data_IF_507473842763
#
_entry.id   IF_507473842763
#
_cell.length_a   1.000
_cell.length_b   1.000
_cell.length_c   1.000
_cell.angle_alpha   90.00
_cell.angle_beta   90.00
_cell.angle_gamma   90.00
#
_symmetry.space_group_name_H-M   'P 1'
#
loop_
_entity.id
_entity.type
_entity.pdbx_description
1 polymer ?
#
# COMPACT_ATOMS: atom_id res chain seq x y z
N UNK A 1 85.10 9.04 -1.31
CA UNK A 1 83.87 8.17 -0.91
C UNK A 1 82.55 8.01 -2.31
N UNK A 2 83.08 6.51 -2.76
CA UNK A 2 81.73 6.39 -4.01
C UNK A 2 80.61 6.42 -3.27
N UNK A 3 79.87 7.77 -3.98
CA UNK A 3 78.34 7.96 -3.35
C UNK A 3 77.16 6.83 -3.93
N UNK A 4 76.76 5.92 -3.62
CA UNK A 4 76.18 4.82 -3.69
C UNK A 4 75.15 5.65 -4.10
N UNK A 5 74.09 5.06 -5.43
CA UNK A 5 72.82 5.58 -5.84
C UNK A 5 72.02 4.86 -5.98
N UNK A 6 71.72 3.62 -5.19
CA UNK A 6 71.56 2.52 -5.03
C UNK A 6 70.11 3.50 -4.27
N UNK A 7 70.46 3.91 -2.89
CA UNK A 7 69.17 4.62 -1.80
C UNK A 7 68.38 5.29 -2.32
N UNK A 8 68.84 6.33 -3.67
CA UNK A 8 67.77 7.48 -4.18
C UNK A 8 67.06 6.50 -5.19
N UNK A 9 67.87 5.95 -5.90
CA UNK A 9 66.37 4.77 -6.96
C UNK A 9 65.87 3.89 -6.61
N UNK A 10 66.10 3.70 -4.81
CA UNK A 10 65.10 2.90 -4.04
C UNK A 10 63.62 4.09 -4.00
N UNK A 11 64.47 5.30 -3.40
CA UNK A 11 63.18 6.25 -2.54
C UNK A 11 62.84 6.35 -3.90
N UNK A 12 63.25 6.65 -5.12
CA UNK A 12 62.01 7.18 -5.87
C UNK A 12 60.82 6.34 -6.67
N UNK A 13 61.46 4.78 -6.61
CA UNK A 13 60.24 3.53 -6.76
C UNK A 13 59.77 3.89 -6.09
N UNK A 14 59.74 3.88 -5.07
CA UNK A 14 58.67 3.63 -3.30
C UNK A 14 57.78 4.65 -3.59
N UNK A 15 58.11 6.53 -3.50
CA UNK A 15 57.16 7.44 -4.25
C UNK A 15 56.12 7.00 -4.79
N UNK A 16 56.86 6.30 -6.33
CA UNK A 16 55.86 6.29 -7.64
C UNK A 16 54.94 5.08 -7.31
N UNK A 17 55.24 3.82 -6.27
CA UNK A 17 54.84 2.70 -6.10
C UNK A 17 53.81 3.32 -5.12
N UNK A 18 53.69 4.17 -3.94
CA UNK A 18 52.86 5.43 -2.68
C UNK A 18 51.63 5.83 -3.73
N UNK A 19 52.20 6.70 -5.23
CA UNK A 19 51.02 6.87 -5.84
C UNK A 19 50.32 6.51 -6.88
N UNK A 20 50.87 5.48 -6.93
CA UNK A 20 49.99 4.59 -7.88
C UNK A 20 48.91 3.77 -7.18
N UNK A 21 49.65 3.48 -5.50
CA UNK A 21 48.42 2.85 -5.25
C UNK A 21 47.39 4.06 -3.98
N UNK A 22 47.92 5.42 -4.02
CA UNK A 22 46.64 6.04 -3.89
C UNK A 22 45.32 6.03 -5.11
N UNK A 23 45.98 6.53 -6.45
CA UNK A 23 45.44 6.75 -7.25
C UNK A 23 44.27 5.19 -7.13
N UNK A 24 44.80 4.13 -6.83
CA UNK A 24 44.00 3.03 -7.48
C UNK A 24 43.46 2.84 -5.82
N UNK A 25 43.42 3.35 -4.94
CA UNK A 25 42.62 3.53 -4.05
C UNK A 25 41.65 4.59 -3.76
N UNK A 26 41.44 5.91 -4.58
CA UNK A 26 40.87 6.72 -5.00
C UNK A 26 39.54 5.95 -5.67
N UNK A 27 40.30 5.34 -6.97
CA UNK A 27 39.31 4.73 -8.05
C UNK A 27 38.74 4.05 -7.41
N UNK A 28 38.95 2.75 -6.58
CA UNK A 28 38.07 2.41 -6.30
C UNK A 28 36.83 2.43 -5.01
N UNK A 29 37.37 3.75 -4.09
CA UNK A 29 36.22 4.48 -3.52
C UNK A 29 35.28 4.99 -4.20
N UNK A 30 36.00 5.96 -5.18
CA UNK A 30 34.68 6.10 -6.33
C UNK A 30 33.79 5.10 -6.65
N UNK A 31 34.62 4.21 -7.33
CA UNK A 31 33.63 3.35 -7.91
C UNK A 31 32.45 2.52 -6.98
N UNK A 32 33.09 2.48 -5.82
CA UNK A 32 31.74 1.60 -4.78
C UNK A 32 31.20 2.68 -4.50
N UNK A 33 31.11 4.27 -4.07
CA UNK A 33 30.31 5.00 -3.93
C UNK A 33 29.45 5.18 -5.15
N UNK A 34 30.03 4.99 -6.58
CA UNK A 34 28.89 5.00 -7.84
C UNK A 34 27.82 3.75 -8.02
N UNK A 35 28.57 2.65 -7.47
CA UNK A 35 27.55 1.74 -7.47
C UNK A 35 26.59 1.73 -6.34
N UNK A 36 26.62 2.38 -5.36
CA UNK A 36 26.12 2.18 -4.11
C UNK A 36 25.02 3.77 -4.73
N UNK A 37 25.49 4.48 -5.07
CA UNK A 37 24.06 5.21 -5.13
C UNK A 37 23.50 4.41 -6.80
N UNK A 38 23.71 3.70 -7.63
CA UNK A 38 22.80 3.60 -8.54
C UNK A 38 21.85 2.01 -7.55
N UNK A 39 22.70 1.44 -6.73
CA UNK A 39 21.32 0.78 -6.10
C UNK A 39 20.29 1.02 -5.42
N UNK A 40 21.00 2.57 -4.45
CA UNK A 40 20.13 3.08 -4.02
C UNK A 40 18.98 3.69 -4.91
N UNK A 41 19.39 4.07 -6.23
CA UNK A 41 18.51 4.73 -7.50
C UNK A 41 17.30 3.06 -7.50
N UNK A 42 17.86 2.14 -8.23
CA UNK A 42 17.10 0.53 -8.41
C UNK A 42 16.16 0.99 -7.03
N UNK A 43 16.38 0.58 -5.51
CA UNK A 43 15.91 0.08 -4.71
C UNK A 43 14.79 1.10 -4.63
N UNK A 44 14.87 2.87 -4.50
CA UNK A 44 14.01 3.72 -5.12
C UNK A 44 13.12 3.54 -5.94
N UNK A 45 13.29 3.36 -7.15
CA UNK A 45 12.45 2.84 -8.35
C UNK A 45 11.66 1.94 -7.71
N UNK A 46 12.11 1.00 -7.46
CA UNK A 46 11.46 -0.83 -7.16
C UNK A 46 10.17 -0.01 -6.19
N UNK A 47 11.01 0.23 -4.76
CA UNK A 47 9.84 0.91 -3.63
C UNK A 47 8.53 2.01 -4.63
N UNK A 48 8.75 3.06 -5.34
CA UNK A 48 8.23 3.45 -5.78
C UNK A 48 6.94 2.78 -6.65
N UNK A 49 7.49 1.70 -7.61
CA UNK A 49 6.11 0.61 -8.01
C UNK A 49 5.69 0.00 -7.51
N UNK A 50 5.95 -0.38 -6.17
CA UNK A 50 5.60 -1.47 -4.98
C UNK A 50 4.29 -0.14 -4.48
N UNK A 51 4.64 0.80 -3.71
CA UNK A 51 3.79 2.16 -3.43
C UNK A 51 2.41 2.11 -4.19
N UNK A 52 3.32 2.11 -5.80
CA UNK A 52 1.97 2.40 -6.70
C UNK A 52 0.71 1.43 -6.80
N UNK A 53 1.68 0.17 -6.93
CA UNK A 53 0.11 -0.96 -6.76
C UNK A 53 -0.03 -1.30 -5.66
N UNK A 54 0.50 -0.70 -4.23
CA UNK A 54 -0.24 -0.82 -3.12
C UNK A 54 -1.72 0.23 -3.30
N UNK A 55 -1.46 1.66 -3.62
CA UNK A 55 -2.75 2.43 -3.38
C UNK A 55 -3.23 1.71 -4.59
N UNK A 56 -3.01 1.47 -5.49
CA UNK A 56 -3.81 0.72 -6.92
C UNK A 56 -4.85 -0.44 -6.26
N UNK A 57 -4.40 -1.03 -5.60
CA UNK A 57 -5.11 -2.33 -4.68
C UNK A 57 -6.32 -1.78 -3.92
N UNK A 58 -5.32 -0.70 -3.13
CA UNK A 58 -6.29 -0.07 -2.13
C UNK A 58 -7.75 0.82 -2.73
N UNK A 59 -7.62 1.31 -4.57
CA UNK A 59 -8.52 1.98 -5.11
C UNK A 59 -9.52 0.25 -5.55
N UNK A 60 -8.96 -0.14 -6.05
CA UNK A 60 -9.77 -1.32 -6.73
C UNK A 60 -10.64 -1.97 -5.28
N UNK A 61 -9.63 -1.90 -4.08
CA UNK A 61 -10.55 -2.75 -2.96
C UNK A 61 -11.79 -1.82 -3.00
N UNK A 62 -11.76 -0.65 -2.70
CA UNK A 62 -12.83 0.38 -2.89
C UNK A 62 -13.68 0.40 -3.76
N UNK A 63 -13.52 0.25 -4.92
CA UNK A 63 -14.16 0.21 -5.90
C UNK A 63 -14.76 -1.33 -5.68
N UNK A 64 -14.85 -2.39 -5.20
CA UNK A 64 -15.31 -3.65 -5.35
C UNK A 64 -16.33 -3.53 -4.17
N UNK A 65 -15.71 -2.80 -2.88
CA UNK A 65 -16.61 -2.87 -1.61
C UNK A 65 -17.41 -1.02 -2.02
N UNK A 66 -17.54 -1.01 -2.85
CA UNK A 66 -18.30 0.55 -3.21
C UNK A 66 -19.66 0.20 -3.31
N UNK A 67 -20.70 0.70 -2.27
CA UNK A 67 -21.80 0.34 -2.12
C UNK A 67 -22.91 0.77 -3.23
N UNK A 68 -22.15 1.84 -4.62
CA UNK A 68 -23.07 1.20 -5.73
C UNK A 68 -22.63 0.00 -6.80
N UNK A 69 -21.58 -0.56 -6.43
CA UNK A 69 -21.40 -1.62 -7.43
C UNK A 69 -22.32 -2.85 -6.62
N UNK A 70 -21.91 -2.76 -4.93
CA UNK A 70 -22.99 -3.97 -4.44
C UNK A 70 -24.25 -4.06 -4.69
N UNK A 71 -24.72 -2.82 -4.97
CA UNK A 71 -26.25 -2.41 -5.42
C UNK A 71 -26.49 -2.81 -6.54
N UNK A 72 -25.84 -2.41 -7.58
CA UNK A 72 -25.91 -3.41 -8.92
C UNK A 72 -26.35 -4.48 -9.17
N UNK A 73 -24.74 -5.42 -8.18
CA UNK A 73 -24.89 -6.44 -8.34
C UNK A 73 -26.22 -7.12 -7.81
N UNK A 74 -26.61 -6.48 -6.59
CA UNK A 74 -27.70 -6.63 -5.71
C UNK A 74 -29.04 -6.67 -6.75
N UNK A 75 -29.06 -5.47 -7.61
CA UNK A 75 -30.41 -5.09 -7.94
C UNK A 75 -30.35 -5.88 -9.50
N UNK A 76 -29.24 -5.82 -10.28
CA UNK A 76 -28.99 -6.81 -11.45
C UNK A 76 -29.04 -8.31 -11.60
N UNK A 77 -27.72 -8.47 -10.80
CA UNK A 77 -27.93 -9.91 -10.64
C UNK A 77 -28.31 -10.49 -10.28
N UNK A 78 -28.65 -10.34 -8.80
CA UNK A 78 -29.58 -11.46 -8.05
C UNK A 78 -30.87 -10.80 -7.91
N UNK A 79 -31.54 -10.02 -8.74
CA UNK A 79 -32.68 -9.70 -8.86
C UNK A 79 -33.56 -9.30 -7.56
N UNK A 80 -32.62 -8.84 -6.66
CA UNK A 80 -33.46 -8.15 -5.18
C UNK A 80 -34.18 -6.56 -5.30
N UNK A 81 -35.02 -6.76 -5.26
CA UNK A 81 -36.56 -5.37 -5.42
C UNK A 81 -36.19 -4.87 -3.73
N UNK A 82 -35.53 -3.34 -3.79
CA UNK A 82 -35.40 -2.45 -2.72
C UNK A 82 -36.50 -2.54 -1.81
N UNK A 83 -37.19 -3.29 -1.03
CA UNK A 83 -38.49 -3.10 -0.31
C UNK A 83 -38.80 -1.33 0.07
N UNK A 84 -39.01 -0.37 -0.57
CA UNK A 84 -38.90 0.88 -0.69
C UNK A 84 -40.59 1.33 0.66
N UNK A 85 -41.41 0.43 0.31
CA UNK A 85 -42.77 0.75 1.67
C UNK A 85 -43.19 -1.32 1.80
N UNK A 86 -43.63 -1.04 2.48
CA UNK A 86 -44.68 -2.52 3.01
C UNK A 86 -45.67 -2.57 2.23
N UNK A 87 -45.92 -3.49 1.50
CA UNK A 87 -47.25 -3.38 0.41
C UNK A 87 -48.38 -3.24 0.99
N UNK A 88 -48.43 -3.79 2.65
CA UNK A 88 -49.54 -2.94 3.33
C UNK A 88 -49.24 -2.40 4.32
N UNK A 89 -49.48 -1.14 4.99
CA UNK A 89 -49.79 -0.95 5.53
C UNK A 89 -51.32 -0.75 6.53
N UNK A 90 -51.96 -1.50 7.59
CA UNK A 90 -53.15 -2.22 7.81
C UNK A 90 -53.23 -0.95 9.26
N UNK A 91 -54.41 0.34 9.01
CA UNK A 91 -54.71 0.83 9.93
C UNK A 91 -55.51 0.59 11.00
N UNK A 92 -55.17 -0.23 12.03
CA UNK A 92 -56.17 -0.33 13.14
C UNK A 92 -56.75 0.61 13.62
N UNK A 93 -58.36 0.69 13.53
CA UNK A 93 -58.65 1.98 14.37
C UNK A 93 -58.33 1.58 15.73
N UNK A 94 -58.42 2.11 16.53
CA UNK A 94 -57.99 2.55 18.05
C UNK A 94 -59.69 2.08 19.24
N UNK A 95 -60.78 2.30 18.59
CA UNK A 95 -62.12 1.59 19.03
C UNK A 95 -61.99 0.20 18.87
N UNK A 96 -61.98 -0.01 17.52
CA UNK A 96 -61.58 -1.76 17.68
C UNK A 96 -60.94 -2.30 18.39
N UNK A 97 -59.61 -1.90 18.49
CA UNK A 97 -59.16 -2.55 19.82
C UNK A 97 -59.90 -2.57 21.03
N UNK A 98 -60.33 -1.49 21.49
CA UNK A 98 -61.09 -1.39 22.97
C UNK A 98 -62.54 -2.16 22.57
N UNK A 99 -62.96 -2.18 21.71
CA UNK A 99 -64.01 -3.33 21.76
C UNK A 99 -63.86 -4.73 21.75
N UNK A 100 -62.68 -5.12 20.85
CA UNK A 100 -61.95 -6.55 21.25
C UNK A 100 -61.38 -6.82 22.58
N UNK A 101 -61.10 -6.05 23.38
CA UNK A 101 -60.26 -5.93 24.48
C UNK A 101 -61.51 -6.18 25.78
N UNK A 102 -62.36 -5.52 25.84
CA UNK A 102 -63.80 -5.38 26.67
C UNK A 102 -64.88 -6.63 26.41
N UNK A 103 -64.73 -7.18 25.12
CA UNK A 103 -65.23 -8.59 24.59
C UNK A 103 -64.43 -9.55 25.03
N UNK A 104 -63.18 -9.81 25.16
CA UNK A 104 -61.93 -10.70 25.65
C UNK A 104 -62.06 -10.97 26.67
N UNK A 105 -62.01 -9.89 27.53
CA UNK A 105 -62.30 -9.76 29.25
C UNK A 105 -63.48 -10.36 29.47
N UNK A 106 -64.94 -9.92 29.08
CA UNK A 106 -66.02 -9.94 29.93
C UNK A 106 -66.34 -12.25 29.16
N UNK A 107 -65.55 -12.97 28.80
CA UNK A 107 -65.57 -14.02 28.00
C UNK A 107 -64.59 -15.05 29.23
N UNK A 108 -64.07 -14.43 30.18
CA UNK A 108 -63.17 -14.79 30.92
C UNK A 108 -63.51 -14.76 32.09
N UNK A 109 -64.82 -14.25 32.83
CA UNK A 109 -65.56 -14.32 34.25
C UNK A 109 -67.17 -15.38 34.04
#
# INVERSE_FOLDING_TARGET
>A
MKRSYKPEIFKGVFIMTTLVLLILFYVTIKLRIDFMFKEIGEINAVKGQLKNKQIKLKVELQELASEHRIRTIAIEDLGMVKRSEPDKIIYIDSELIKDIKENTESENE
#
